data_IF_457455419442
#
_entry.id   IF_457455419442
#
_cell.length_a   1.000
_cell.length_b   1.000
_cell.length_c   1.000
_cell.angle_alpha   90.00
_cell.angle_beta   90.00
_cell.angle_gamma   90.00
#
_symmetry.space_group_name_H-M   'P 1'
#
loop_
_entity.id
_entity.type
_entity.pdbx_description
1 polymer ?
#
# COMPACT_ATOMS: atom_id res chain seq x y z
N UNK A 1 -3.58 9.50 8.71
CA UNK A 1 -4.20 10.65 9.01
C UNK A 1 -3.73 10.84 10.03
N UNK A 2 -3.59 12.29 10.31
CA UNK A 2 -3.24 12.99 11.48
C UNK A 2 -4.70 13.07 12.54
N UNK A 3 -5.22 13.34 12.08
CA UNK A 3 -6.60 13.76 12.78
C UNK A 3 -7.95 12.25 13.29
N UNK A 4 -7.65 11.18 12.34
CA UNK A 4 -8.17 10.11 12.53
C UNK A 4 -7.44 8.37 12.52
N UNK A 5 -6.08 8.87 12.53
CA UNK A 5 -5.15 7.79 12.72
C UNK A 5 -5.28 6.82 11.72
N UNK A 6 -5.11 5.48 11.83
CA UNK A 6 -5.22 4.72 10.41
C UNK A 6 -6.67 4.25 10.16
N UNK A 7 -6.23 4.36 9.10
CA UNK A 7 -7.69 4.13 8.12
C UNK A 7 -7.49 3.12 6.63
N UNK A 8 -8.79 2.37 7.08
CA UNK A 8 -8.32 1.52 5.91
C UNK A 8 -9.20 2.21 4.76
N UNK A 9 -8.54 1.58 3.55
CA UNK A 9 -9.22 1.98 2.44
C UNK A 9 -10.31 0.97 1.73
N UNK A 10 -11.17 1.71 1.73
CA UNK A 10 -12.59 1.04 1.15
C UNK A 10 -12.73 -0.45 0.50
N UNK A 11 -13.46 -1.29 0.24
CA UNK A 11 -13.66 -2.16 -0.48
C UNK A 11 -13.48 -1.77 -2.17
N UNK A 12 -13.76 -1.21 -2.12
CA UNK A 12 -14.49 -0.48 -3.44
C UNK A 12 -13.07 -0.09 -4.10
N UNK A 13 -12.31 0.50 -3.63
CA UNK A 13 -11.66 0.94 -3.72
C UNK A 13 -10.17 0.24 -4.02
N UNK A 14 -10.42 -1.07 -3.62
CA UNK A 14 -9.23 -2.00 -3.72
C UNK A 14 -9.10 -2.31 -5.57
N UNK A 15 -8.29 -2.98 -5.96
CA UNK A 15 -7.11 -3.19 -5.63
C UNK A 15 -5.98 -1.22 -5.20
N UNK A 16 -5.78 -1.31 -4.60
CA UNK A 16 -3.96 0.04 -4.30
C UNK A 16 -3.20 -0.88 -5.41
N UNK A 17 -2.69 -0.12 -6.30
CA UNK A 17 -2.01 -0.61 -7.43
C UNK A 17 -0.64 0.27 -6.86
N UNK A 18 0.82 -0.59 -7.08
CA UNK A 18 2.06 -0.26 -6.74
C UNK A 18 2.34 0.95 -8.00
N UNK A 19 2.77 1.88 -7.71
CA UNK A 19 3.37 3.00 -8.51
C UNK A 19 4.68 2.36 -9.47
N UNK A 20 5.29 2.99 -10.45
CA UNK A 20 5.75 2.69 -11.00
C UNK A 20 7.13 3.23 -10.53
N UNK A 21 7.94 2.56 -10.02
CA UNK A 21 9.26 2.76 -9.56
C UNK A 21 10.17 2.61 -10.33
N UNK A 22 11.45 3.90 -10.19
CA UNK A 22 12.22 3.50 -11.55
C UNK A 22 13.50 2.65 -11.01
N UNK A 23 13.92 2.60 -9.35
CA UNK A 23 14.75 1.93 -8.41
C UNK A 23 13.80 1.50 -7.75
N UNK A 24 13.69 -0.21 -7.22
CA UNK A 24 13.21 -0.44 -6.26
C UNK A 24 13.82 -1.05 -5.25
N UNK A 25 15.25 -0.74 -5.00
CA UNK A 25 16.31 -0.87 -4.10
C UNK A 25 16.39 0.13 -2.58
N UNK A 26 15.86 -0.45 -1.35
CA UNK A 26 15.83 0.65 -0.18
C UNK A 26 16.31 1.98 -0.46
N UNK A 27 15.70 3.07 0.11
CA UNK A 27 16.45 4.21 -0.24
C UNK A 27 17.88 3.87 0.75
N UNK A 28 18.87 4.94 0.83
CA UNK A 28 20.30 4.70 1.71
C UNK A 28 19.80 4.68 3.75
N UNK A 29 18.56 5.31 3.08
CA UNK A 29 18.17 5.51 4.54
C UNK A 29 17.38 4.32 5.58
N UNK A 30 17.20 3.43 4.37
CA UNK A 30 16.58 2.26 4.81
C UNK A 30 14.96 2.08 4.70
N UNK A 31 14.61 3.20 4.04
CA UNK A 31 13.02 3.63 4.18
C UNK A 31 12.78 2.85 2.98
N UNK A 32 11.47 2.57 2.90
CA UNK A 32 10.54 1.65 2.01
C UNK A 32 10.81 2.93 0.41
N UNK A 33 11.08 2.21 -1.02
CA UNK A 33 11.40 2.73 -1.96
C UNK A 33 10.11 3.60 -2.42
N UNK A 34 8.88 3.40 -1.95
CA UNK A 34 7.74 3.71 -2.19
C UNK A 34 7.49 5.14 -1.02
N UNK A 35 8.21 5.39 -0.40
CA UNK A 35 8.34 6.85 0.58
C UNK A 35 8.23 7.85 -0.14
N UNK A 36 9.30 7.43 -1.06
CA UNK A 36 9.77 8.46 -2.20
C UNK A 36 9.06 9.24 -3.08
N UNK A 37 8.12 8.77 -3.20
CA UNK A 37 7.10 9.08 -4.44
C UNK A 37 5.82 9.60 -4.14
N UNK A 38 6.16 10.72 -3.63
CA UNK A 38 5.09 11.79 -2.93
C UNK A 38 3.50 11.76 -4.06
N UNK A 39 4.29 11.84 -5.32
CA UNK A 39 2.41 11.66 -5.76
C UNK A 39 1.45 10.42 -5.72
N UNK A 40 2.65 9.39 -5.04
CA UNK A 40 1.29 8.44 -4.56
C UNK A 40 0.69 8.08 -3.16
N UNK A 41 2.02 8.75 -2.32
CA UNK A 41 1.78 8.53 -0.99
C UNK A 41 0.78 9.55 -0.66
N UNK A 42 0.56 10.99 -1.11
CA UNK A 42 -0.47 11.56 -1.04
C UNK A 42 -1.63 11.07 -1.46
N UNK A 43 -2.47 11.12 -0.58
CA UNK A 43 -3.64 10.85 -0.61
C UNK A 43 -5.22 11.88 0.48
N UNK A 44 -6.21 10.77 0.42
CA UNK A 44 -6.88 11.63 0.63
C UNK A 44 -7.61 10.71 2.20
N UNK A 45 -7.66 11.22 3.19
CA UNK A 45 -8.26 10.02 4.26
C UNK A 45 -10.24 9.50 4.26
N UNK A 46 -10.09 8.53 3.61
CA UNK A 46 -12.05 8.18 3.04
C UNK A 46 -12.88 8.14 4.55
N UNK A 47 -12.33 8.38 5.60
CA UNK A 47 -13.28 8.99 7.10
C UNK A 47 -13.51 10.70 6.78
N UNK A 48 -12.61 10.89 6.72
CA UNK A 48 -12.91 12.88 6.68
C UNK A 48 -12.82 13.73 5.70
N UNK A 49 -12.54 12.90 4.63
CA UNK A 49 -11.78 13.69 3.35
C UNK A 49 -10.47 14.74 3.24
N UNK A 50 -10.12 14.80 4.81
CA UNK A 50 -8.52 15.82 4.75
C UNK A 50 -7.40 14.81 4.53
N UNK A 51 -6.00 15.69 4.48
CA UNK A 51 -5.06 14.80 3.60
C UNK A 51 -4.52 14.13 4.87
N UNK A 52 -3.74 12.85 4.15
CA UNK A 52 -3.76 11.56 4.49
C UNK A 52 -2.24 11.10 3.86
N UNK A 53 -1.75 10.32 4.47
CA UNK A 53 -0.14 9.34 3.28
C UNK A 53 -1.09 8.07 3.40
N UNK A 54 -0.51 7.38 2.25
CA UNK A 54 -0.92 5.77 2.32
C UNK A 54 0.58 5.82 3.53
N UNK A 55 0.06 3.78 3.79
CA UNK A 55 1.17 2.92 4.34
C UNK A 55 2.27 2.27 3.14
N UNK A 56 3.49 2.88 3.38
CA UNK A 56 4.81 2.70 2.22
C UNK A 56 5.11 1.26 2.71
N UNK A 57 5.10 0.60 3.57
CA UNK A 57 5.61 -0.64 3.79
C UNK A 57 4.84 -1.90 2.99
N UNK A 58 5.51 -2.79 1.99
CA UNK A 58 4.63 -3.93 1.07
C UNK A 58 4.69 -5.51 2.26
N UNK A 59 3.34 -5.79 2.12
CA UNK A 59 3.55 -6.93 2.61
C UNK A 59 4.57 -7.86 2.07
N UNK A 60 5.21 -8.70 3.03
CA UNK A 60 6.03 -9.70 2.76
C UNK A 60 5.91 -10.97 2.08
N UNK A 61 7.04 -11.27 0.89
CA UNK A 61 6.34 -12.17 0.44
C UNK A 61 5.38 -13.39 1.02
N UNK A 62 5.60 -13.88 2.10
CA UNK A 62 4.99 -15.51 3.03
C UNK A 62 3.15 -15.00 3.01
N UNK A 63 3.15 -13.51 2.64
CA UNK A 63 1.29 -12.80 2.78
C UNK A 63 0.94 -13.08 1.68
N UNK A 64 1.57 -13.79 0.86
CA UNK A 64 1.16 -14.61 -1.03
C UNK A 64 1.20 -15.66 -0.72
N UNK A 65 2.45 -16.42 -0.06
CA UNK A 65 2.64 -17.70 -0.11
C UNK A 65 1.47 -18.45 0.70
N UNK A 66 0.93 -18.03 2.04
CA UNK A 66 0.32 -18.37 2.37
C UNK A 66 -1.02 -18.98 2.74
N UNK A 67 -1.78 -18.59 1.46
CA UNK A 67 -3.15 -18.77 1.20
C UNK A 67 -3.10 -19.00 -0.55
N UNK A 68 -1.87 -19.11 -1.06
CA UNK A 68 -1.66 -18.97 -2.46
C UNK A 68 -2.30 -20.99 -3.09
N UNK A 69 -2.57 -22.07 -2.11
CA UNK A 69 -3.21 -22.81 -2.62
C UNK A 69 -4.69 -23.24 -2.67
N UNK A 70 -5.09 -21.97 -1.84
CA UNK A 70 -6.42 -22.35 -1.69
C UNK A 70 -6.71 -20.98 -3.06
N UNK A 71 -6.22 -20.30 -3.38
CA UNK A 71 -6.35 -19.44 -5.04
C UNK A 71 -6.46 -20.37 -6.25
N UNK A 72 -6.09 -21.86 -6.22
CA UNK A 72 -5.55 -22.61 -7.09
C UNK A 72 -6.98 -23.46 -7.14
N UNK A 73 -8.42 -23.22 -6.24
CA UNK A 73 -9.34 -23.84 -5.70
C UNK A 73 -10.31 -22.92 -6.61
N UNK A 74 -9.97 -21.89 -6.68
CA UNK A 74 -10.83 -20.89 -7.77
C UNK A 74 -10.39 -19.74 -8.49
N UNK A 75 -9.07 -19.40 -9.09
CA UNK A 75 -8.16 -18.67 -9.50
C UNK A 75 -9.10 -17.37 -10.47
N UNK A 76 -10.03 -17.28 -10.80
CA UNK A 76 -10.78 -16.30 -11.38
C UNK A 76 -11.88 -15.40 -10.32
#
# INVERSE_FOLDING_TARGET
>A
CEKCGWVPVPEEELPVTLPEVKNYMPTDNGESPLSTIRDWVETKCPKCGGYAERETDTMPQWAGSSWYYLRYTDPH
#
